data_IF_122695255103
#
_entry.id   IF_122695255103
#
_cell.length_a   1.000
_cell.length_b   1.000
_cell.length_c   1.000
_cell.angle_alpha   90.00
_cell.angle_beta   90.00
_cell.angle_gamma   90.00
#
_symmetry.space_group_name_H-M   'P 1'
#
loop_
_entity.id
_entity.type
_entity.pdbx_description
1 polymer ?
#
# COMPACT_ATOMS: atom_id res chain seq x y z
N UNK A 1 10.01 -20.64 -9.47
CA UNK A 1 8.65 -19.80 -10.36
C UNK A 1 8.39 -18.78 -8.83
N UNK A 2 8.36 -17.41 -9.36
CA UNK A 2 7.16 -16.60 -8.95
C UNK A 2 5.88 -16.86 -9.00
N UNK A 3 5.11 -17.25 -8.60
CA UNK A 3 4.36 -17.66 -8.65
C UNK A 3 3.03 -16.28 -8.71
N UNK A 4 2.20 -16.21 -9.67
CA UNK A 4 1.48 -14.71 -9.96
C UNK A 4 0.86 -14.84 -8.61
N UNK A 5 0.84 -13.94 -7.50
CA UNK A 5 0.35 -13.80 -6.13
C UNK A 5 -1.28 -14.02 -6.05
N UNK A 6 -2.03 -15.03 -5.13
CA UNK A 6 -3.25 -15.19 -4.88
C UNK A 6 -3.79 -13.61 -4.24
N UNK A 7 -5.13 -13.82 -4.67
CA UNK A 7 -5.66 -12.77 -4.23
C UNK A 7 -6.11 -12.84 -2.50
N UNK A 8 -5.80 -13.96 -2.23
CA UNK A 8 -5.38 -14.11 -0.18
C UNK A 8 -4.02 -13.59 0.20
N UNK A 9 -3.03 -13.63 -0.52
CA UNK A 9 -1.85 -13.08 -0.83
C UNK A 9 -1.51 -11.87 -0.61
N UNK A 10 -2.21 -11.10 -1.64
CA UNK A 10 -2.47 -9.65 -1.74
C UNK A 10 -3.55 -9.07 -0.77
N UNK A 11 -4.12 -9.52 -0.43
CA UNK A 11 -5.19 -8.78 0.87
C UNK A 11 -4.12 -8.91 1.92
N UNK A 12 -3.44 -10.17 2.63
CA UNK A 12 -2.67 -10.41 3.49
C UNK A 12 -1.31 -9.30 3.64
N UNK A 13 -0.73 -8.89 2.58
CA UNK A 13 -0.05 -8.19 2.58
C UNK A 13 -0.40 -6.95 2.54
N UNK A 14 -1.30 -6.24 1.99
CA UNK A 14 -1.95 -5.08 2.42
C UNK A 14 -2.08 -4.78 3.62
N UNK A 15 -2.95 -6.25 4.49
CA UNK A 15 -3.23 -5.41 5.51
C UNK A 15 -1.85 -5.57 6.98
N UNK A 16 -1.10 -6.29 6.53
CA UNK A 16 -0.67 -5.94 7.39
C UNK A 16 0.83 -4.71 6.91
N UNK A 17 1.07 -4.26 5.27
CA UNK A 17 1.59 -3.10 5.29
C UNK A 17 0.46 -1.59 5.95
N UNK A 18 -0.98 -2.01 6.12
CA UNK A 18 -1.62 -0.70 6.64
C UNK A 18 -1.62 -0.76 7.73
N UNK A 19 -1.37 -2.24 8.53
CA UNK A 19 -1.21 -2.06 10.04
C UNK A 19 0.55 -1.04 10.41
N UNK A 20 1.34 -1.60 9.25
CA UNK A 20 2.80 -1.21 9.81
C UNK A 20 2.83 0.57 9.66
N UNK A 21 1.74 1.06 8.56
CA UNK A 21 2.35 2.74 8.57
C UNK A 21 1.13 3.10 8.67
N UNK A 22 0.16 2.89 9.21
CA UNK A 22 -0.90 3.26 9.81
C UNK A 22 -0.62 4.61 10.99
N UNK A 23 0.32 4.10 11.82
CA UNK A 23 0.65 4.93 13.16
C UNK A 23 2.23 5.22 12.80
N UNK A 24 2.81 5.15 11.59
CA UNK A 24 4.15 5.32 11.44
C UNK A 24 4.14 6.97 11.29
N UNK A 25 5.10 7.64 12.34
CA UNK A 25 5.21 8.99 12.42
C UNK A 25 5.60 9.65 10.46
N UNK A 26 6.51 9.10 10.49
CA UNK A 26 6.94 9.45 8.78
C UNK A 26 6.43 8.73 8.06
N UNK A 27 5.65 8.56 8.29
CA UNK A 27 4.23 7.74 7.16
C UNK A 27 2.99 9.14 7.36
N UNK A 28 2.38 9.70 8.13
CA UNK A 28 1.31 9.87 8.52
C UNK A 28 0.58 10.59 7.07
N UNK A 29 1.22 11.86 6.45
CA UNK A 29 0.86 12.56 5.45
C UNK A 29 0.59 11.75 4.34
N UNK A 30 1.72 10.84 4.10
CA UNK A 30 1.43 9.59 2.82
C UNK A 30 0.25 8.59 2.84
N UNK A 31 0.14 8.23 4.39
CA UNK A 31 -0.70 7.26 4.46
C UNK A 31 -2.20 7.95 4.40
N UNK A 32 -2.85 9.50 4.64
CA UNK A 32 -3.74 9.59 4.22
C UNK A 32 -3.92 10.08 3.04
N UNK A 33 -2.98 10.71 1.90
CA UNK A 33 -3.14 10.51 0.77
C UNK A 33 -3.80 9.05 0.18
N UNK A 34 -2.94 7.99 0.47
CA UNK A 34 -3.12 6.73 0.17
C UNK A 34 -4.55 6.65 0.55
N UNK A 35 -5.12 6.43 1.55
CA UNK A 35 -6.46 6.46 2.30
C UNK A 35 -7.91 6.69 0.69
N UNK A 36 -7.26 8.22 0.79
CA UNK A 36 -8.18 8.93 -0.23
C UNK A 36 -7.77 8.16 -1.90
N UNK A 37 -6.89 7.72 -2.28
CA UNK A 37 -6.21 6.94 -3.30
C UNK A 37 -7.07 5.58 -3.68
N UNK A 38 -6.86 5.12 -2.56
CA UNK A 38 -7.84 3.65 -2.12
C UNK A 38 -9.23 3.82 -2.65
N UNK A 39 -9.79 4.88 -1.85
CA UNK A 39 -11.61 4.98 -2.56
C UNK A 39 -11.83 5.46 -3.64
N UNK A 40 -10.53 6.06 -4.41
CA UNK A 40 -10.65 6.07 -5.81
C UNK A 40 -10.44 5.12 -6.76
N UNK A 41 -9.42 4.40 -6.24
CA UNK A 41 -9.59 2.44 -7.22
C UNK A 41 -10.43 1.55 -6.67
N UNK A 42 -11.32 1.84 -5.98
CA UNK A 42 -12.98 1.10 -5.76
C UNK A 42 -13.41 1.53 -6.47
N UNK A 43 -13.44 2.80 -7.09
CA UNK A 43 -14.37 3.55 -7.81
C UNK A 43 -14.03 3.58 -9.65
N UNK A 44 -12.97 3.22 -9.79
CA UNK A 44 -12.12 3.39 -11.41
C UNK A 44 -11.84 1.81 -11.59
N UNK A 45 -11.45 1.09 -10.84
CA UNK A 45 -11.42 -0.42 -10.63
C UNK A 45 -12.60 -1.54 -10.32
N UNK A 46 -12.51 -1.81 -11.65
CA UNK A 46 -13.72 -3.03 -11.59
C UNK A 46 -13.33 -4.68 -10.84
N UNK A 47 -11.96 -5.32 -11.29
CA UNK A 47 -11.33 -5.92 -10.96
C UNK A 47 -10.62 -6.04 -9.96
N UNK A 48 -10.80 -7.20 -9.09
CA UNK A 48 -10.64 -6.91 -7.47
C UNK A 48 -9.04 -7.28 -7.52
N UNK A 49 -8.38 -7.95 -8.38
CA UNK A 49 -6.57 -8.44 -8.69
C UNK A 49 -6.31 -6.93 -8.43
N UNK A 50 -6.91 -6.23 -9.73
CA UNK A 50 -5.59 -4.71 -10.25
C UNK A 50 -6.25 -4.01 -9.00
N UNK A 51 -7.52 -3.91 -8.12
CA UNK A 51 -7.09 -2.45 -7.19
C UNK A 51 -6.56 -3.39 -5.84
N UNK A 52 -6.28 -4.39 -5.61
CA UNK A 52 -5.53 -5.12 -4.58
C UNK A 52 -3.88 -4.50 -5.13
N UNK A 53 -3.27 -5.04 -6.60
CA UNK A 53 -2.08 -4.50 -6.84
C UNK A 53 -1.56 -3.10 -6.64
N UNK A 54 -2.80 -2.51 -7.33
CA UNK A 54 -2.87 -0.91 -6.94
C UNK A 54 -2.62 -0.41 -5.61
N UNK A 55 -3.69 -0.89 -4.71
CA UNK A 55 -2.84 -0.38 -3.33
C UNK A 55 -1.62 -1.13 -2.87
N UNK A 56 -1.45 -2.67 -3.53
CA UNK A 56 0.22 -2.62 -2.73
C UNK A 56 1.12 -1.85 -3.61
N UNK A 57 1.28 -1.33 -5.00
CA UNK A 57 2.26 -0.35 -5.18
C UNK A 57 2.18 0.75 -5.06
N UNK A 58 1.16 1.24 -4.26
CA UNK A 58 0.84 2.59 -3.72
C UNK A 58 1.28 2.75 -2.19
N UNK A 59 1.40 1.43 -1.64
CA UNK A 59 1.98 0.74 0.21
C UNK A 59 3.52 0.98 -0.72
N UNK A 60 3.79 0.40 -1.61
CA UNK A 60 5.39 0.44 -1.86
C UNK A 60 6.40 1.34 -2.06
N UNK A 61 5.16 2.09 -2.39
CA UNK A 61 5.74 3.89 -2.46
C UNK A 61 5.96 4.37 -0.84
N UNK A 62 4.84 4.40 0.03
CA UNK A 62 4.89 4.77 0.90
C UNK A 62 6.14 3.97 1.96
N UNK A 63 6.42 2.98 1.56
CA UNK A 63 7.46 2.24 2.08
C UNK A 63 8.74 2.78 1.77
N UNK A 64 9.01 2.85 0.39
CA UNK A 64 10.02 3.53 0.02
C UNK A 64 10.61 5.05 0.80
N UNK A 65 9.55 6.02 0.32
CA UNK A 65 9.64 6.94 0.92
C UNK A 65 10.00 7.23 2.51
N UNK A 66 9.49 6.12 3.75
CA UNK A 66 9.58 5.99 4.34
C UNK A 66 11.54 5.66 5.35
N UNK A 67 11.66 4.37 4.15
CA UNK A 67 13.04 4.06 3.74
C UNK A 67 13.86 5.02 3.71
N UNK A 68 13.99 5.99 3.02
CA UNK A 68 14.31 7.16 2.39
C UNK A 68 14.29 8.05 3.72
N UNK A 69 13.21 8.90 4.45
CA UNK A 69 13.19 9.49 5.54
C UNK A 69 14.09 9.17 6.28
N UNK A 70 13.97 7.94 7.16
CA UNK A 70 14.74 7.46 8.36
C UNK A 70 16.12 7.11 7.90
N UNK A 71 17.06 7.44 6.62
CA UNK A 71 17.92 7.52 5.66
C UNK A 71 18.69 9.00 6.33
N UNK A 72 18.10 9.46 6.67
CA UNK A 72 19.04 10.90 7.02
C UNK A 72 19.80 10.74 8.37
N UNK A 73 21.29 10.87 8.61
CA UNK A 73 21.69 11.54 9.65
C UNK A 73 21.10 12.48 10.88
#
# INVERSE_FOLDING_TARGET
MASIPTIAELRSTIVRMEGRYRRHDEAELLFDVYEKLGERFEQDLADERDLLLSKAAAMMMIKYWVEQSGSHP
#
